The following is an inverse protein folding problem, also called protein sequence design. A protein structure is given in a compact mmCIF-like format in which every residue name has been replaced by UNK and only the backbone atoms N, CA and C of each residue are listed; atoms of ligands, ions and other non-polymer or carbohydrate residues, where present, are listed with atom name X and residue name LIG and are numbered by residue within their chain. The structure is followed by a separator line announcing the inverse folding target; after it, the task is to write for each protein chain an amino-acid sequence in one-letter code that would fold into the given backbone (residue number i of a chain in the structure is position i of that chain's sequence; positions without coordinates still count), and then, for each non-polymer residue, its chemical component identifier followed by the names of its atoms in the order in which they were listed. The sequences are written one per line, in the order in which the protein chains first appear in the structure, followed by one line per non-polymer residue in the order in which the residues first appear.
data_IF_389632566095
#
_entry.id   IF_389632566095
#
_cell.length_a   1.000
_cell.length_b   1.000
_cell.length_c   1.000
_cell.angle_alpha   90.00
_cell.angle_beta   90.00
_cell.angle_gamma   90.00
#
_symmetry.space_group_name_H-M   'P 1'
#
loop_
_entity.id
_entity.type
_entity.pdbx_description
1 polymer ?
#
# COMPACT_ATOMS: atom_id res chain seq x y z
N UNK A 1 10.99 -2.69 -23.69
CA UNK A 1 10.17 -1.55 -24.29
C UNK A 1 9.16 -1.36 -22.33
N UNK A 2 9.58 -0.43 -21.50
CA UNK A 2 8.71 -0.50 -20.50
C UNK A 2 7.03 -0.31 -21.02
N UNK A 3 6.15 -1.40 -20.17
CA UNK A 3 5.60 -1.50 -20.25
C UNK A 3 4.55 -0.96 -19.61
N UNK A 4 3.52 -0.23 -20.15
CA UNK A 4 2.63 0.97 -19.38
C UNK A 4 1.78 0.35 -17.99
N UNK A 5 1.99 0.74 -17.09
CA UNK A 5 1.39 0.25 -15.43
C UNK A 5 -0.21 -0.26 -16.28
N UNK A 6 -0.45 -1.05 -15.64
CA UNK A 6 -2.42 -1.63 -16.22
C UNK A 6 -2.79 -2.37 -14.82
N UNK A 7 -3.74 -1.63 -14.75
CA UNK A 7 -4.61 -1.73 -13.43
C UNK A 7 -5.69 -2.46 -14.31
N UNK A 8 -6.13 -3.55 -13.06
CA UNK A 8 -7.33 -4.67 -13.36
C UNK A 8 -8.54 -3.65 -12.95
N UNK A 9 -9.45 -3.81 -14.31
CA UNK A 9 -10.60 -3.01 -13.15
C UNK A 9 -11.47 -3.27 -12.38
N UNK A 10 -11.37 -4.89 -12.18
CA UNK A 10 -12.26 -5.62 -11.23
C UNK A 10 -11.63 -5.23 -9.79
N UNK A 11 -10.37 -4.82 -9.78
CA UNK A 11 -9.83 -4.38 -8.65
C UNK A 11 -9.88 -3.09 -7.94
N UNK A 12 -9.57 -2.45 -8.93
CA UNK A 12 -9.91 -0.73 -8.54
C UNK A 12 -11.03 -0.56 -8.16
N UNK A 13 -12.28 -1.50 -9.00
CA UNK A 13 -13.59 -1.22 -8.27
C UNK A 13 -14.24 -1.83 -7.04
N UNK A 14 -12.82 -3.04 -6.71
CA UNK A 14 -12.94 -3.39 -5.35
C UNK A 14 -12.41 -2.52 -4.15
N UNK A 15 -11.67 -2.22 -4.70
CA UNK A 15 -11.06 -0.48 -4.14
C UNK A 15 -11.32 0.54 -3.41
N UNK A 16 -11.94 0.73 -4.71
CA UNK A 16 -12.75 2.43 -4.42
C UNK A 16 -14.00 1.97 -3.70
N UNK A 17 -15.08 0.90 -3.40
CA UNK A 17 -15.81 0.27 -2.64
C UNK A 17 -15.49 0.05 -1.47
N UNK A 18 -13.86 -0.23 -0.73
CA UNK A 18 -13.25 -0.41 0.25
C UNK A 18 -13.08 0.80 0.96
N UNK A 19 -12.45 1.76 0.16
CA UNK A 19 -12.18 3.20 0.26
C UNK A 19 -13.24 4.20 0.92
N UNK A 20 -14.89 3.85 0.18
CA UNK A 20 -15.76 5.04 0.36
C UNK A 20 -16.20 4.43 1.67
N UNK A 21 -16.43 2.97 2.11
CA UNK A 21 -16.79 2.48 2.94
C UNK A 21 -15.85 2.92 4.69
N UNK A 22 -14.59 3.06 4.33
CA UNK A 22 -13.82 3.08 5.31
C UNK A 22 -13.49 4.55 5.60
N UNK A 23 -13.97 5.11 4.48
CA UNK A 23 -14.05 6.94 5.10
C UNK A 23 -15.62 6.64 5.72
N UNK A 24 -16.71 6.71 4.91
CA UNK A 24 -18.10 6.69 5.69
C UNK A 24 -18.05 6.40 7.19
N UNK A 25 -17.15 5.50 7.85
CA UNK A 25 -17.12 4.75 9.08
C UNK A 25 -16.08 6.31 9.82
N UNK A 26 -15.43 6.70 9.38
CA UNK A 26 -14.86 7.46 10.04
C UNK A 26 -15.69 9.16 10.07
N UNK A 27 -16.10 9.38 8.81
CA UNK A 27 -17.29 10.60 8.92
C UNK A 27 -18.34 10.35 9.63
N UNK A 28 -18.98 9.06 9.96
CA UNK A 28 -20.59 8.87 10.56
C UNK A 28 -20.00 8.32 12.10
N UNK A 29 -19.77 9.22 12.87
CA UNK A 29 -19.07 9.05 14.13
C UNK A 29 -20.06 8.59 15.18
N UNK A 30 -21.64 9.08 14.57
CA UNK A 30 -22.89 8.68 15.47
C UNK A 30 -23.61 7.41 14.92
N UNK A 31 -22.89 6.54 14.06
CA UNK A 31 -23.49 5.59 13.34
C UNK A 31 -24.74 4.93 12.52
N UNK A 32 -25.15 6.39 12.20
CA UNK A 32 -26.28 6.88 11.64
C UNK A 32 -26.41 5.59 10.13
N UNK A 33 -27.66 5.72 9.85
CA UNK A 33 -28.02 5.13 8.25
C UNK A 33 -27.98 6.11 7.01
N UNK A 34 -27.61 6.97 7.83
CA UNK A 34 -27.65 8.05 6.24
C UNK A 34 -26.55 8.95 7.42
N UNK A 35 -25.74 9.59 5.82
CA UNK A 35 -24.71 10.96 5.43
C UNK A 35 -25.62 12.00 5.63
N UNK A 36 -24.95 13.16 6.27
CA UNK A 36 -25.65 14.38 6.89
C UNK A 36 -24.68 15.41 6.31
N UNK A 37 -25.23 16.85 6.02
CA UNK A 37 -24.03 17.82 5.36
C UNK A 37 -22.65 17.51 6.68
N UNK A 38 -22.45 17.90 7.64
CA UNK A 38 -21.84 17.73 8.94
C UNK A 38 -21.04 16.75 8.56
N UNK A 39 -21.54 15.57 8.67
CA UNK A 39 -20.58 14.38 8.21
C UNK A 39 -20.28 14.13 7.14
N UNK A 40 -20.92 14.65 5.86
CA UNK A 40 -19.86 14.46 4.62
C UNK A 40 -19.03 15.54 4.54
N UNK A 41 -18.72 17.05 5.68
CA UNK A 41 -17.71 17.14 5.69
C UNK A 41 -16.49 16.61 6.13
N UNK A 42 -17.02 15.65 6.73
CA UNK A 42 -15.55 15.07 6.73
C UNK A 42 -14.89 13.72 6.09
N UNK A 43 -15.75 13.88 5.78
CA UNK A 43 -14.95 12.90 4.07
C UNK A 43 -14.09 13.22 3.28
N UNK A 44 -12.96 12.50 3.16
CA UNK A 44 -12.20 13.20 1.82
C UNK A 44 -12.57 13.54 0.86
N UNK A 45 -11.69 14.78 0.64
CA UNK A 45 -12.51 16.39 -0.36
C UNK A 45 -12.75 15.38 -1.91
N UNK A 46 -12.14 14.41 -2.51
CA UNK A 46 -12.77 13.80 -3.57
C UNK A 46 -13.93 13.10 -3.66
N UNK A 47 -14.67 12.55 -1.76
CA UNK A 47 -15.99 12.13 -1.43
C UNK A 47 -16.90 13.40 -1.52
N UNK A 48 -16.37 14.20 -1.02
CA UNK A 48 -16.90 15.54 -0.41
C UNK A 48 -17.91 16.17 -1.50
N UNK A 49 -17.13 16.41 -2.95
CA UNK A 49 -17.54 16.67 -4.19
C UNK A 49 -18.81 15.97 -4.79
N UNK A 50 -18.63 14.53 -4.40
CA UNK A 50 -19.60 13.54 -4.78
C UNK A 50 -21.00 13.52 -4.04
N UNK A 51 -20.77 13.93 -2.91
CA UNK A 51 -21.85 14.24 -1.82
C UNK A 51 -22.39 15.09 -2.27
N UNK A 52 -21.50 16.24 -2.78
CA UNK A 52 -22.25 17.74 -3.15
C UNK A 52 -23.27 17.51 -4.26
N UNK A 53 -22.42 16.75 -5.31
CA UNK A 53 -23.58 16.37 -6.58
C UNK A 53 -24.52 15.75 -6.57
N UNK A 54 -24.67 14.93 -5.50
CA UNK A 54 -26.05 13.99 -5.14
C UNK A 54 -26.93 15.35 -4.57
N UNK A 55 -26.66 16.59 -4.37
CA UNK A 55 -27.53 17.74 -4.48
C UNK A 55 -28.85 17.28 -3.25
N UNK A 56 -28.41 16.30 -2.35
CA UNK A 56 -29.36 15.87 -1.11
C UNK A 56 -28.76 16.13 0.35
N UNK A 57 -29.98 16.68 1.14
CA UNK A 57 -29.68 17.06 2.52
C UNK A 57 -28.64 15.58 3.36
N UNK A 58 -29.60 14.77 3.37
CA UNK A 58 -29.36 13.46 3.72
C UNK A 58 -29.11 12.77 2.66
N UNK A 59 -28.14 11.65 2.44
CA UNK A 59 -28.00 10.11 1.66
C UNK A 59 -27.72 9.33 2.63
N UNK A 60 -28.59 7.75 2.03
CA UNK A 60 -27.80 6.69 3.27
C UNK A 60 -26.65 6.01 2.89
N UNK A 61 -26.04 5.99 3.85
CA UNK A 61 -24.21 5.71 3.76
C UNK A 61 -24.59 4.21 3.01
N UNK A 62 -25.39 3.55 1.92
CA UNK A 62 -25.57 2.07 1.53
C UNK A 62 -25.67 3.15 0.08
N UNK A 63 -26.17 3.49 -0.44
CA UNK A 63 -26.90 4.38 -1.19
C UNK A 63 -25.87 5.82 -1.97
N UNK A 64 -24.85 5.88 -0.72
CA UNK A 64 -23.76 6.99 -1.07
C UNK A 64 -22.77 6.05 -1.56
N UNK A 65 -22.11 4.43 -1.14
CA UNK A 65 -21.47 3.10 -1.88
C UNK A 65 -21.75 3.04 -2.68
N UNK A 66 -23.17 2.89 -2.91
CA UNK A 66 -23.26 1.75 -4.40
C UNK A 66 -23.63 3.06 -5.62
N UNK A 67 -23.52 4.27 -5.18
CA UNK A 67 -23.67 5.26 -5.96
C UNK A 67 -21.81 5.37 -6.86
N UNK A 68 -21.10 5.73 -5.58
CA UNK A 68 -19.89 5.94 -6.19
C UNK A 68 -19.00 4.99 -6.66
N UNK A 69 -19.68 3.60 -6.37
CA UNK A 69 -18.78 2.39 -6.89
C UNK A 69 -19.55 2.30 -8.53
N UNK A 70 -20.87 2.33 -8.60
CA UNK A 70 -21.07 2.26 -9.63
C UNK A 70 -20.38 3.73 -10.99
N UNK A 71 -20.12 4.84 -10.21
CA UNK A 71 -19.63 5.91 -11.10
C UNK A 71 -18.17 5.62 -11.73
N UNK A 72 -17.64 4.74 -10.76
CA UNK A 72 -16.22 4.39 -10.91
C UNK A 72 -16.47 2.82 -11.93
N UNK A 73 -16.98 2.21 -11.90
CA UNK A 73 -17.42 0.66 -12.78
C UNK A 73 -18.04 1.34 -13.67
N UNK A 74 -18.91 2.40 -13.82
CA UNK A 74 -19.73 2.39 -15.29
C UNK A 74 -18.29 3.49 -16.13
N UNK A 75 -17.77 4.26 -15.15
CA UNK A 75 -16.23 5.38 -16.15
C UNK A 75 -15.05 3.89 -16.47
N UNK A 76 -14.85 3.18 -15.05
CA UNK A 76 -13.93 2.67 -16.31
C UNK A 76 -14.19 1.55 -17.04
N UNK A 77 -15.39 1.31 -17.23
CA UNK A 77 -16.06 0.52 -18.69
C UNK A 77 -15.80 1.06 -19.69
N UNK A 78 -15.93 2.49 -19.55
CA UNK A 78 -16.07 3.51 -20.91
C UNK A 78 -14.29 3.89 -20.67
N UNK A 79 -13.39 3.61 -20.30
CA UNK A 79 -12.31 3.90 -20.14
C UNK A 79 -11.61 2.85 -21.05
N UNK A 80 -11.71 1.73 -20.64
CA UNK A 80 -11.31 0.04 -21.23
C UNK A 80 -11.90 0.17 -22.68
N UNK A 81 -11.27 1.18 -23.80
CA UNK A 81 -11.97 1.00 -24.86
C UNK A 81 -12.22 -0.33 -25.58
N UNK A 82 -10.71 -1.13 -25.23
CA UNK A 82 -10.39 -2.57 -25.49
C UNK A 82 -10.94 -3.58 -25.09
N UNK A 83 -11.52 -3.06 -23.97
CA UNK A 83 -12.29 -4.22 -23.42
C UNK A 83 -11.44 -5.41 -23.02
N UNK A 84 -9.99 -5.38 -22.70
CA UNK A 84 -9.25 -5.88 -22.13
C UNK A 84 -9.28 -6.86 -20.23
N UNK A 85 -10.06 -5.41 -19.59
CA UNK A 85 -10.42 -5.47 -18.61
C UNK A 85 -9.27 -4.83 -17.61
N UNK A 86 -8.42 -4.13 -18.14
CA UNK A 86 -7.63 -2.88 -17.89
C UNK A 86 -7.27 -1.60 -18.04
N UNK A 87 -6.84 -0.90 -17.20
CA UNK A 87 -6.97 0.30 -17.52
C UNK A 87 -5.30 1.18 -17.26
N UNK A 88 -5.23 1.61 -19.08
CA UNK A 88 -4.03 2.39 -18.43
C UNK A 88 -3.71 3.73 -18.06
N UNK A 89 -2.65 4.24 -17.83
CA UNK A 89 -2.67 5.63 -17.46
C UNK A 89 -3.55 6.43 -18.16
N UNK A 90 -3.16 6.72 -19.72
CA UNK A 90 -3.77 7.32 -20.54
C UNK A 90 -5.60 6.68 -20.17
N UNK A 91 -6.00 5.65 -20.21
CA UNK A 91 -7.59 4.97 -20.11
C UNK A 91 -7.99 5.94 -18.83
N UNK A 92 -7.00 5.78 -17.42
CA UNK A 92 -7.55 6.93 -16.19
C UNK A 92 -7.74 8.36 -16.68
N UNK A 93 -7.50 9.36 -17.85
CA UNK A 93 -7.52 10.41 -18.01
C UNK A 93 -9.02 10.61 -18.62
N UNK A 94 -9.48 9.01 -19.48
CA UNK A 94 -11.48 9.29 -19.64
C UNK A 94 -11.94 8.98 -18.62
N UNK A 95 -11.39 8.23 -17.73
CA UNK A 95 -12.41 8.53 -16.05
C UNK A 95 -13.20 9.87 -16.17
N UNK A 96 -14.21 9.98 -15.04
CA UNK A 96 -15.06 10.90 -14.75
C UNK A 96 -14.48 11.63 -13.76
N UNK A 97 -14.12 12.80 -13.80
CA UNK A 97 -13.26 13.87 -13.13
C UNK A 97 -13.36 13.33 -11.57
N UNK A 98 -14.53 13.27 -10.90
CA UNK A 98 -15.11 12.53 -9.50
C UNK A 98 -14.05 11.37 -9.36
N UNK A 99 -14.05 10.69 -10.02
CA UNK A 99 -13.20 9.61 -10.02
C UNK A 99 -12.04 9.52 -10.44
N UNK A 100 -11.13 10.48 -10.93
CA UNK A 100 -10.33 10.60 -11.87
C UNK A 100 -8.43 10.57 -10.24
N UNK A 101 -8.92 11.46 -9.21
CA UNK A 101 -8.44 11.24 -7.93
C UNK A 101 -8.18 9.91 -7.35
N UNK A 102 -9.23 9.15 -7.16
CA UNK A 102 -9.15 7.98 -6.69
C UNK A 102 -9.16 7.18 -7.73
N UNK A 103 -8.59 7.17 -8.86
CA UNK A 103 -7.66 6.28 -9.54
C UNK A 103 -6.36 6.63 -9.57
N UNK A 104 -5.83 8.22 -9.70
CA UNK A 104 -4.81 8.20 -9.22
C UNK A 104 -4.54 7.78 -8.26
N UNK A 105 -5.04 7.94 -7.37
CA UNK A 105 -4.48 7.29 -5.38
C UNK A 105 -4.32 6.08 -5.65
N UNK A 106 -5.36 4.98 -6.59
CA UNK A 106 -5.04 3.70 -6.34
C UNK A 106 -3.98 3.60 -7.41
N UNK A 107 -3.34 3.93 -8.50
CA UNK A 107 -2.57 3.76 -9.16
C UNK A 107 -1.37 3.99 -8.49
N UNK A 108 -1.36 5.30 -7.73
CA UNK A 108 -0.11 5.39 -6.78
C UNK A 108 0.01 4.47 -5.69
N UNK A 109 -0.69 3.74 -5.18
CA UNK A 109 -0.61 2.60 -4.42
C UNK A 109 -0.41 1.44 -5.03
N UNK A 110 -0.62 1.58 -5.92
CA UNK A 110 0.12 0.08 -6.91
C UNK A 110 0.81 0.19 -7.75
N UNK A 111 1.51 1.63 -8.67
CA UNK A 111 2.77 1.74 -8.96
C UNK A 111 3.69 1.44 -8.70
N UNK A 112 4.29 0.79 -7.44
CA UNK A 112 5.45 0.22 -6.78
C UNK A 112 6.01 -1.07 -6.81
N UNK A 113 4.89 -2.07 -7.29
CA UNK A 113 5.31 -3.06 -8.13
C UNK A 113 6.31 -3.21 -8.85
N UNK A 114 7.25 -2.37 -9.82
CA UNK A 114 8.37 -2.62 -10.57
C UNK A 114 9.74 -1.54 -9.60
N UNK A 115 10.06 -2.54 -8.89
CA UNK A 115 11.49 -1.91 -8.77
C UNK A 115 12.43 -1.42 -10.09
N UNK A 116 12.56 -0.22 -9.96
CA UNK A 116 13.63 0.42 -10.86
C UNK A 116 14.59 1.30 -9.50
N UNK A 117 15.68 0.78 -9.28
CA UNK A 117 16.84 1.46 -8.88
C UNK A 117 17.71 0.32 -7.78
N UNK A 118 17.19 -1.06 -7.77
CA UNK A 118 18.40 -1.37 -6.53
C UNK A 118 18.96 -3.05 -7.52
N UNK A 119 18.11 -3.16 -8.84
CA UNK A 119 18.58 -4.55 -9.21
C UNK A 119 18.30 -5.86 -8.82
N UNK A 120 17.11 -5.67 -7.84
CA UNK A 120 16.72 -6.99 -6.98
C UNK A 120 14.94 -6.79 -7.37
N UNK A 121 14.38 -7.69 -7.57
CA UNK A 121 12.65 -7.81 -7.70
C UNK A 121 12.19 -8.31 -5.99
N UNK A 122 12.29 -7.55 -5.17
CA UNK A 122 11.38 -7.56 -4.54
C UNK A 122 9.90 -6.77 -4.57
N UNK A 123 8.99 -8.00 -3.93
CA UNK A 123 7.76 -7.76 -4.88
C UNK A 123 7.01 -7.21 -3.33
N UNK A 124 6.37 -6.15 -3.85
CA UNK A 124 5.47 -5.66 -2.60
C UNK A 124 3.93 -6.63 -2.51
N UNK A 125 3.71 -6.91 -1.48
CA UNK A 125 3.08 -7.60 -1.37
C UNK A 125 1.35 -6.87 -0.34
N UNK A 126 1.84 -5.77 -0.04
CA UNK A 126 0.86 -4.14 0.64
C UNK A 126 -0.16 -4.25 -0.17
N UNK A 127 -1.12 -4.63 0.05
CA UNK A 127 -2.38 -4.28 -0.56
C UNK A 127 -2.56 -2.95 -0.02
N UNK A 128 -3.39 -2.06 -1.32
CA UNK A 128 -4.28 -1.02 -1.15
C UNK A 128 -5.13 -0.69 -0.55
N UNK A 129 -5.57 -1.70 0.44
CA UNK A 129 -6.28 -1.56 1.44
C UNK A 129 -5.66 -0.96 2.85
N UNK A 130 -4.71 -1.98 3.20
CA UNK A 130 -3.40 -1.36 4.09
C UNK A 130 -3.10 -0.09 3.90
N UNK A 131 -2.63 0.46 2.61
CA UNK A 131 -1.80 1.69 2.62
C UNK A 131 -3.02 2.82 3.30
N UNK A 132 -4.22 2.67 2.83
CA UNK A 132 -5.25 3.53 2.56
C UNK A 132 -5.87 3.40 4.17
N UNK A 133 -5.75 2.32 5.28
CA UNK A 133 -6.22 2.27 6.25
C UNK A 133 -4.90 2.91 6.75
N UNK A 134 -3.26 2.80 6.87
CA UNK A 134 -2.68 4.00 7.53
C UNK A 134 -2.19 5.23 7.13
N UNK A 135 -2.88 5.32 6.08
CA UNK A 135 -3.24 7.30 6.01
C UNK A 135 -4.02 7.47 6.45
N UNK A 136 -5.19 6.63 6.59
CA UNK A 136 -6.36 7.33 7.23
C UNK A 136 -5.89 6.90 9.14
N UNK A 137 -5.12 6.41 9.29
CA UNK A 137 -4.73 6.32 11.47
C UNK A 137 -3.82 6.96 11.38
N UNK A 138 -2.85 7.29 10.80
CA UNK A 138 -1.42 7.57 11.01
C UNK A 138 -1.10 9.58 10.42
N UNK A 139 -2.29 9.59 9.64
CA UNK A 139 -2.33 11.03 8.21
C UNK A 139 -0.51 10.82 7.22
N UNK A 140 -0.52 12.26 7.13
CA UNK A 140 0.78 12.36 6.56
C UNK A 140 1.99 12.17 6.28
N UNK A 141 2.66 11.72 6.37
CA UNK A 141 4.02 11.19 6.64
C UNK A 141 4.99 11.68 5.60
N UNK A 142 6.49 12.24 6.50
CA UNK A 142 7.24 13.05 5.79
C UNK A 142 8.03 11.78 4.73
N UNK A 143 8.23 10.43 5.44
CA UNK A 143 8.56 9.33 4.29
C UNK A 143 7.51 8.95 3.84
N UNK A 144 7.83 9.27 2.56
CA UNK A 144 6.29 8.63 1.82
C UNK A 144 6.71 6.55 2.10
N UNK A 145 5.43 6.26 1.81
CA UNK A 145 5.16 4.62 1.58
C UNK A 145 6.41 4.23 0.79
N UNK A 146 6.70 4.84 -0.40
CA UNK A 146 7.23 4.68 -1.36
C UNK A 146 8.91 4.50 -1.35
N UNK A 147 9.04 5.69 -0.37
CA UNK A 147 10.58 5.66 0.11
C UNK A 147 10.84 4.76 1.39
N UNK A 148 9.95 4.78 2.17
CA UNK A 148 10.43 3.37 3.25
C UNK A 148 10.23 2.57 2.50
N UNK A 149 9.14 2.00 1.70
CA UNK A 149 9.72 0.68 1.20
C UNK A 149 10.94 0.26 0.52
N UNK A 150 11.56 1.41 -0.40
CA UNK A 150 12.51 1.35 -0.61
C UNK A 150 13.45 1.03 0.33
N UNK A 151 13.86 2.16 0.77
CA UNK A 151 14.54 2.32 2.50
C UNK A 151 14.70 0.74 2.91
N UNK A 152 13.35 0.42 3.16
CA UNK A 152 13.33 -0.99 4.06
C UNK A 152 14.20 -2.40 2.70
N UNK A 153 13.93 -2.39 1.39
CA UNK A 153 14.87 -3.24 0.68
C UNK A 153 16.36 -2.85 0.88
N UNK A 154 16.42 -1.45 1.07
CA UNK A 154 17.97 -1.47 1.19
C UNK A 154 18.44 -2.04 2.55
N UNK A 155 17.73 -1.96 3.77
CA UNK A 155 18.27 -2.17 4.74
C UNK A 155 18.54 -3.62 4.89
N UNK A 156 17.28 -4.51 4.29
CA UNK A 156 16.95 -5.82 4.49
C UNK A 156 18.78 -6.48 3.23
N UNK A 157 18.51 -5.54 2.25
CA UNK A 157 20.06 -6.59 1.86
C UNK A 157 21.18 -6.17 2.67
N UNK A 158 21.17 -5.30 3.30
CA UNK A 158 22.79 -4.65 3.71
C UNK A 158 23.02 -4.95 4.95
N UNK A 159 22.02 -5.12 5.84
CA UNK A 159 21.60 -5.15 7.44
C UNK A 159 22.28 -6.46 7.64
N UNK A 160 23.45 -6.28 9.15
CA UNK A 160 24.49 -7.48 9.45
C UNK A 160 24.26 -7.39 11.28
N UNK A 161 23.26 -7.12 11.40
CA UNK A 161 23.68 -6.50 12.94
C UNK A 161 22.26 -7.19 13.68
N UNK A 162 22.63 -7.93 14.10
CA UNK A 162 21.41 -8.80 15.34
C UNK A 162 20.82 -9.93 13.70
N UNK A 163 19.56 -10.83 14.72
CA UNK A 163 19.42 -11.62 13.72
C UNK A 163 18.28 -10.91 12.47
N UNK A 164 19.45 -10.74 11.19
CA UNK A 164 18.82 -10.89 10.36
C UNK A 164 19.34 -11.65 9.14
N UNK A 165 18.08 -11.71 8.10
CA UNK A 165 18.65 -12.69 7.06
C UNK A 165 20.23 -12.69 6.43
N UNK A 166 20.67 -11.73 6.59
CA UNK A 166 22.20 -11.54 6.02
C UNK A 166 22.93 -12.26 6.55
N UNK A 167 22.73 -11.72 8.20
CA UNK A 167 23.89 -12.15 8.97
C UNK A 167 23.42 -14.02 9.22
N UNK A 168 22.10 -13.98 9.37
CA UNK A 168 21.84 -16.10 9.44
C UNK A 168 22.74 -16.79 8.35
N UNK A 169 22.56 -15.93 6.95
CA UNK A 169 23.05 -16.71 5.54
C UNK A 169 24.91 -16.40 6.03
N UNK A 170 25.33 -15.35 6.57
CA UNK A 170 26.63 -15.75 6.79
C UNK A 170 27.50 -16.78 8.28
N UNK A 171 26.48 -16.22 9.07
CA UNK A 171 26.92 -17.28 10.13
C UNK A 171 26.62 -18.76 9.82
N UNK A 172 25.58 -19.66 8.98
CA UNK A 172 25.58 -20.98 8.97
C UNK A 172 26.24 -21.18 7.42
N UNK A 173 26.92 -19.93 6.88
CA UNK A 173 27.32 -21.10 5.45
C UNK A 173 28.88 -21.10 6.00
N UNK A 174 28.63 -22.41 5.34
CA UNK A 174 30.21 -23.50 4.94
C UNK A 174 30.39 -23.81 4.17
N UNK A 175 31.82 -23.47 3.20
CA UNK A 175 32.39 -22.48 4.09
C UNK A 175 31.69 -21.07 3.76
N UNK A 176 32.68 -20.03 4.41
CA UNK A 176 32.20 -18.63 4.49
C UNK A 176 32.05 -18.11 3.19
N UNK A 177 30.90 -17.56 3.14
CA UNK A 177 30.77 -16.79 1.71
C UNK A 177 31.33 -15.42 1.95
N UNK A 178 32.12 -14.73 0.50
CA UNK A 178 32.52 -13.69 0.60
C UNK A 178 31.37 -12.95 0.01
N UNK A 179 31.62 -11.69 0.48
CA UNK A 179 30.79 -10.31 0.40
C UNK A 179 29.90 -10.40 -0.85
N UNK A 180 30.21 -10.75 -2.21
CA UNK A 180 29.55 -10.67 -3.57
C UNK A 180 29.13 -12.02 -3.69
N UNK A 181 28.98 -13.37 -3.13
CA UNK A 181 28.60 -14.45 -3.08
C UNK A 181 27.33 -13.85 -2.21
N UNK A 182 27.27 -13.49 -0.90
CA UNK A 182 26.44 -12.92 0.05
C UNK A 182 25.19 -12.22 -0.98
N UNK A 183 26.06 -11.19 -1.26
CA UNK A 183 25.18 -10.55 -1.63
C UNK A 183 24.34 -10.94 -3.24
N UNK A 184 24.48 -11.93 -3.69
CA UNK A 184 24.07 -12.35 -4.48
C UNK A 184 22.32 -13.39 -3.70
N UNK A 185 22.95 -14.01 -2.65
CA UNK A 185 22.24 -14.71 -2.10
C UNK A 185 20.52 -14.23 -1.49
N UNK A 186 21.24 -12.95 -1.03
CA UNK A 186 20.42 -12.43 -0.53
C UNK A 186 19.56 -11.79 -1.42
N UNK A 187 19.95 -11.41 -2.62
CA UNK A 187 18.98 -11.56 -3.97
C UNK A 187 18.48 -11.85 -4.38
N UNK A 188 18.61 -13.62 -4.41
CA UNK A 188 17.47 -14.62 -4.32
C UNK A 188 17.00 -15.47 -3.35
N UNK A 189 17.30 -14.55 -2.16
CA UNK A 189 16.22 -15.03 -0.68
C UNK A 189 14.95 -14.23 -0.39
N UNK A 190 15.42 -13.20 -0.71
CA UNK A 190 14.73 -12.17 -0.20
C UNK A 190 13.56 -11.71 -1.55
N UNK A 191 12.36 -12.29 -1.61
CA UNK A 191 11.47 -12.39 -2.73
C UNK A 191 10.54 -11.36 -2.28
N UNK A 192 9.67 -10.91 -0.95
CA UNK A 192 8.43 -9.74 -0.86
C UNK A 192 8.79 -8.69 0.70
N UNK A 193 8.37 -8.21 0.51
CA UNK A 193 7.90 -7.25 1.87
C UNK A 193 6.38 -6.66 1.81
N UNK A 194 5.65 -7.36 3.04
CA UNK A 194 4.21 -6.13 3.27
C UNK A 194 3.88 -5.61 4.25
N UNK A 195 3.89 -4.39 4.25
CA UNK A 195 2.92 -3.53 5.07
C UNK A 195 2.23 -4.35 6.02
N UNK A 196 2.61 -4.32 7.17
CA UNK A 196 1.68 -4.87 8.07
C UNK A 196 0.59 -3.86 8.46
N UNK A 197 -1.31 -4.44 8.72
CA UNK A 197 -2.05 -4.07 9.11
C UNK A 197 -1.61 -2.37 10.25
N UNK A 198 -2.90 -1.73 10.10
CA UNK A 198 -2.43 -0.36 11.10
C UNK A 198 -2.68 -1.61 12.65
N UNK A 199 -1.64 -0.51 13.63
CA UNK A 199 -2.06 -1.29 14.99
C UNK A 199 -1.00 -2.38 14.98
N UNK A 200 -0.65 -3.43 14.54
CA UNK A 200 0.22 -4.22 13.94
C UNK A 200 1.99 -3.75 14.26
N UNK A 201 2.04 -4.20 15.56
CA UNK A 201 3.96 -4.12 15.34
C UNK A 201 4.61 -5.48 14.98
N UNK A 202 5.97 -4.64 14.63
CA UNK A 202 6.39 -6.31 14.75
C UNK A 202 6.90 -6.76 16.25
N UNK A 203 7.22 -7.69 16.01
CA UNK A 203 7.99 -8.53 17.73
C UNK A 203 8.91 -8.03 18.33
N UNK A 204 9.36 -7.31 18.08
CA UNK A 204 10.75 -6.27 18.47
C UNK A 204 10.46 -4.81 18.73
N UNK A 205 8.92 -4.73 19.01
CA UNK A 205 8.30 -3.55 19.48
C UNK A 205 8.60 -2.62 18.33
N UNK A 206 8.60 -2.73 17.84
CA UNK A 206 8.63 -1.51 16.33
C UNK A 206 7.27 -0.53 16.36
N UNK A 207 7.29 1.16 16.65
CA UNK A 207 5.95 1.75 17.03
C UNK A 207 5.28 1.98 15.61
N UNK A 208 3.92 1.34 15.20
CA UNK A 208 2.89 1.54 14.28
C UNK A 208 2.84 2.77 14.08
N UNK A 209 2.94 3.24 14.73
CA UNK A 209 2.35 5.35 14.62
C UNK A 209 3.61 5.97 13.81
N UNK A 210 4.67 5.90 14.32
CA UNK A 210 6.01 6.17 14.19
C UNK A 210 6.77 5.43 12.68
N UNK A 211 6.57 4.43 12.92
CA UNK A 211 7.24 3.58 11.61
C UNK A 211 6.33 3.23 10.25
N UNK A 212 6.60 3.00 9.57
CA UNK A 212 6.41 1.77 8.29
C UNK A 212 7.06 0.60 8.72
N UNK A 213 6.20 -0.35 9.38
CA UNK A 213 6.28 -1.79 9.65
C UNK A 213 6.35 -3.05 8.40
N UNK A 214 7.06 -3.62 7.51
CA UNK A 214 7.16 -4.39 7.11
C UNK A 214 7.57 -5.69 7.89
N UNK A 215 6.76 -7.08 7.12
CA UNK A 215 7.06 -7.90 7.30
C UNK A 215 8.08 -8.55 5.83
N UNK A 216 9.22 -9.26 6.09
CA UNK A 216 10.01 -9.88 5.08
C UNK A 216 9.93 -10.39 4.95
N UNK A 217 9.60 -11.48 3.68
CA UNK A 217 10.02 -13.22 3.09
C UNK A 217 11.67 -13.45 2.58
N UNK A 218 12.19 -14.14 3.52
CA UNK A 218 13.57 -14.00 2.87
C UNK A 218 13.36 -16.04 3.64
N UNK A 219 14.25 -16.65 2.90
CA UNK A 219 13.88 -17.76 2.56
C UNK A 219 15.92 -17.88 3.30
N UNK A 220 16.18 -17.62 4.74
CA UNK A 220 17.52 -17.94 5.32
C UNK A 220 17.75 -18.91 5.84
N UNK A 221 17.34 -19.99 5.81
CA UNK A 221 17.21 -21.40 5.68
C UNK A 221 16.69 -21.47 7.51
N UNK A 222 15.88 -20.70 7.87
CA UNK A 222 15.34 -20.24 9.22
C UNK A 222 13.86 -20.67 9.44
N UNK A 223 13.22 -20.94 10.85
CA UNK A 223 11.82 -20.75 11.45
C UNK A 223 11.97 -19.09 11.63
N UNK A 224 12.24 -18.37 11.43
CA UNK A 224 12.50 -17.01 12.32
C UNK A 224 11.28 -16.02 11.20
N UNK A 225 10.95 -15.26 11.74
CA UNK A 225 9.71 -14.27 11.13
C UNK A 225 10.59 -13.35 10.42
N UNK A 226 10.84 -12.28 9.82
CA UNK A 226 11.79 -10.95 9.38
C UNK A 226 11.11 -10.23 9.29
N UNK A 227 11.21 -8.25 9.99
CA UNK A 227 10.63 -7.38 9.86
C UNK A 227 11.18 -6.15 8.95
N UNK A 228 10.84 -5.23 8.69
CA UNK A 228 11.71 -3.81 8.54
C UNK A 228 11.00 -2.69 8.89
N UNK A 229 11.53 -2.09 10.41
CA UNK A 229 10.67 -0.75 10.62
C UNK A 229 11.57 0.39 9.56
N UNK A 230 10.81 1.40 9.21
CA UNK A 230 11.07 2.57 8.79
C UNK A 230 10.29 3.73 9.38
N UNK A 231 11.53 4.51 10.07
CA UNK A 231 10.81 5.70 10.44
C UNK A 231 9.95 6.90 9.14
N UNK A 232 8.93 7.23 9.79
CA UNK A 232 7.74 7.84 9.43
C UNK A 232 8.66 9.56 9.00
N UNK A 233 9.15 9.52 9.85
CA UNK A 233 9.77 11.27 9.96
C UNK A 233 11.04 11.52 9.64
N UNK A 234 11.89 10.20 9.87
CA UNK A 234 13.52 10.38 9.36
C UNK A 234 13.68 9.42 8.31
N UNK A 235 13.00 7.98 7.95
CA UNK A 235 13.58 7.50 7.55
C UNK A 235 14.75 6.49 7.30
N UNK A 236 15.28 6.55 8.79
CA UNK A 236 15.86 5.64 9.28
C UNK A 236 15.27 4.11 9.05
N UNK A 237 16.21 3.18 8.70
CA UNK A 237 15.53 2.07 8.68
C UNK A 237 16.37 0.82 9.74
N UNK A 238 15.46 -0.02 10.21
CA UNK A 238 16.04 -1.34 11.15
C UNK A 238 15.26 -2.21 10.73
N UNK A 239 16.36 -3.64 10.68
CA UNK A 239 16.12 -4.78 10.36
C UNK A 239 15.94 -5.76 11.66
N UNK A 240 15.26 -6.42 11.90
CA UNK A 240 14.57 -7.69 12.91
C UNK A 240 14.00 -8.65 12.77
N UNK A 241 14.66 -9.40 13.23
CA UNK A 241 14.33 -10.95 13.06
C UNK A 241 13.49 -11.20 14.68
N UNK A 242 12.82 -12.64 14.78
CA UNK A 242 12.79 -13.62 16.09
C UNK A 242 12.70 -14.80 16.01
N UNK A 243 12.69 -15.63 17.10
CA UNK A 243 13.06 -17.33 17.78
C UNK A 243 11.74 -17.70 17.43
#
# INVERSE_FOLDING_TARGET
MPTTPKVKVSEYVKSSRSYVEAALKKANIDGNKTLSLVEAGRLPEDLQDNFVKHGKVRVSTREFVDGFVKTVSDGAKKADANKDGYLTLTDGKKLPETVRDNFKNYVAATRDVFGQGTGVSVKDETSPATLVAHQAAYGDSKVTYKEAFKKGVEEVLRSEDGETPRNILKEFSDPPLTKAQLDAEMKRIFTSMELLPVGEASESNGDPEKDWIFSVRADAGSDHGFWVSVSRETGEAFVSGFN
#
